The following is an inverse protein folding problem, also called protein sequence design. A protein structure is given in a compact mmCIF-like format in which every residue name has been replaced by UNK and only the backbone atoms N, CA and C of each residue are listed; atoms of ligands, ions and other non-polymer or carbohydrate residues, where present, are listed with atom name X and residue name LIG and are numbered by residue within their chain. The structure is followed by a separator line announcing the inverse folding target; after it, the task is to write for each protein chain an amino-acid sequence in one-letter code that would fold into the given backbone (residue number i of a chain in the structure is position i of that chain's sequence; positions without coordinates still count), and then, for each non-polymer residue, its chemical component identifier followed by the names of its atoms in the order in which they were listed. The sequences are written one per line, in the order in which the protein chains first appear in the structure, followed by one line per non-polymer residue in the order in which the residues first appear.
data_IF_161434318329
#
_entry.id   IF_161434318329
#
_cell.length_a   1.000
_cell.length_b   1.000
_cell.length_c   1.000
_cell.angle_alpha   90.00
_cell.angle_beta   90.00
_cell.angle_gamma   90.00
#
_symmetry.space_group_name_H-M   'P 1'
#
loop_
_entity.id
_entity.type
_entity.pdbx_description
1 polymer ?
#
# COMPACT_ATOMS: atom_id res chain seq x y z
N UNK A 1 -44.67 52.86 -59.71
CA UNK A 1 -45.77 51.99 -60.24
C UNK A 1 -44.78 50.72 -60.05
N UNK A 2 -44.50 49.98 -59.59
CA UNK A 2 -44.30 48.27 -59.13
C UNK A 2 -43.16 48.20 -59.36
N UNK A 3 -41.91 47.10 -58.93
CA UNK A 3 -42.25 46.05 -58.70
C UNK A 3 -41.33 45.64 -57.40
N UNK A 4 -41.79 44.69 -56.35
CA UNK A 4 -41.00 43.84 -55.78
C UNK A 4 -40.23 42.98 -56.16
N UNK A 5 -39.08 42.67 -55.94
CA UNK A 5 -38.27 41.28 -56.22
C UNK A 5 -37.85 40.64 -55.11
N UNK A 6 -38.11 38.88 -55.05
CA UNK A 6 -38.17 38.00 -53.68
C UNK A 6 -36.60 37.48 -54.19
N UNK A 7 -36.09 37.13 -52.70
CA UNK A 7 -34.56 36.19 -53.36
C UNK A 7 -34.85 35.44 -52.21
N UNK A 8 -34.49 33.93 -53.29
CA UNK A 8 -35.02 32.67 -52.95
C UNK A 8 -33.49 32.41 -52.09
N UNK A 9 -33.75 31.28 -51.05
CA UNK A 9 -32.60 31.09 -50.11
C UNK A 9 -32.48 29.71 -50.76
N UNK A 10 -31.56 29.28 -51.04
CA UNK A 10 -30.85 27.84 -51.35
C UNK A 10 -30.33 27.45 -50.44
N UNK A 11 -30.71 25.78 -50.00
CA UNK A 11 -30.23 25.13 -49.01
C UNK A 11 -28.29 24.30 -49.63
N UNK A 12 -28.05 24.70 -48.57
CA UNK A 12 -26.83 23.20 -48.66
C UNK A 12 -26.66 22.70 -47.03
N UNK A 13 -26.76 22.22 -46.91
CA UNK A 13 -26.65 21.12 -45.45
C UNK A 13 -24.99 20.76 -45.49
N UNK A 14 -24.12 21.06 -44.81
CA UNK A 14 -23.11 20.55 -44.85
C UNK A 14 -22.84 19.64 -43.55
N UNK A 15 -22.83 18.53 -43.81
CA UNK A 15 -23.47 17.47 -42.43
C UNK A 15 -21.74 17.27 -42.30
N UNK A 16 -21.48 17.54 -40.63
CA UNK A 16 -20.11 17.63 -40.10
C UNK A 16 -20.16 16.29 -40.09
N UNK A 17 -19.22 15.19 -39.82
CA UNK A 17 -19.94 13.24 -39.09
C UNK A 17 -18.85 14.25 -37.95
N UNK A 18 -18.87 14.53 -36.25
CA UNK A 18 -18.19 14.67 -35.50
C UNK A 18 -18.18 13.26 -34.86
N UNK A 19 -17.10 12.41 -35.39
CA UNK A 19 -16.46 11.05 -34.94
C UNK A 19 -16.07 11.24 -33.22
N UNK A 20 -17.15 11.14 -32.10
CA UNK A 20 -16.51 11.35 -30.81
C UNK A 20 -15.86 9.62 -30.54
N UNK A 21 -14.25 10.18 -30.44
CA UNK A 21 -13.29 8.97 -29.65
C UNK A 21 -14.27 8.84 -28.33
N UNK A 22 -14.76 7.95 -28.23
CA UNK A 22 -15.16 7.60 -26.32
C UNK A 22 -14.01 7.30 -25.99
N UNK A 23 -13.32 8.20 -25.78
CA UNK A 23 -12.03 7.72 -24.27
C UNK A 23 -13.22 7.14 -23.31
N UNK A 24 -12.61 5.76 -23.11
CA UNK A 24 -12.88 4.99 -21.74
C UNK A 24 -12.16 5.35 -20.83
N UNK A 25 -12.27 6.83 -19.70
CA UNK A 25 -11.60 7.08 -18.85
C UNK A 25 -11.34 6.24 -17.69
N UNK A 26 -10.03 5.22 -17.02
CA UNK A 26 -9.76 4.34 -16.56
C UNK A 26 -10.78 4.79 -14.88
N UNK A 27 -11.42 3.52 -14.71
CA UNK A 27 -12.04 4.02 -13.22
C UNK A 27 -11.46 4.74 -12.51
N UNK A 28 -11.92 5.73 -11.72
CA UNK A 28 -11.50 6.60 -10.73
C UNK A 28 -11.07 5.62 -9.30
N UNK A 29 -10.09 5.80 -8.52
CA UNK A 29 -10.14 5.37 -7.41
C UNK A 29 -11.35 5.24 -6.24
N UNK A 30 -11.71 4.01 -6.02
CA UNK A 30 -12.87 4.02 -5.37
C UNK A 30 -13.07 3.38 -4.21
N UNK A 31 -13.88 3.83 -3.30
CA UNK A 31 -13.69 3.00 -1.54
C UNK A 31 -15.30 3.15 -1.35
N UNK A 32 -15.73 2.04 -0.77
CA UNK A 32 -16.84 2.05 -0.17
C UNK A 32 -16.55 1.32 1.26
N UNK A 33 -17.21 2.08 2.14
CA UNK A 33 -17.05 1.58 3.70
C UNK A 33 -18.35 1.32 4.15
N UNK A 34 -18.38 0.13 4.70
CA UNK A 34 -19.36 -0.78 5.47
C UNK A 34 -19.31 -0.57 7.00
N UNK A 35 -20.49 -0.14 7.60
CA UNK A 35 -20.33 -0.35 9.10
C UNK A 35 -19.84 -1.85 9.87
N UNK A 36 -19.40 -2.63 9.06
CA UNK A 36 -18.94 -3.82 9.80
C UNK A 36 -17.35 -3.88 9.35
N UNK A 37 -16.68 -2.92 9.87
CA UNK A 37 -15.37 -2.34 9.84
C UNK A 37 -14.85 -2.99 8.72
N UNK A 38 -15.46 -3.11 7.56
CA UNK A 38 -14.72 -3.39 6.61
C UNK A 38 -14.99 -2.35 4.88
N UNK A 39 -13.82 -2.04 4.39
CA UNK A 39 -14.61 -1.69 2.96
C UNK A 39 -14.13 -2.19 1.83
N UNK A 40 -14.56 -1.87 0.69
CA UNK A 40 -13.85 -2.15 -0.49
C UNK A 40 -13.13 -1.64 -1.39
N UNK A 41 -11.84 -1.80 -1.48
CA UNK A 41 -11.09 -0.80 -2.56
C UNK A 41 -11.29 -1.18 -3.69
N UNK A 42 -11.88 -0.10 -5.01
CA UNK A 42 -11.06 -0.24 -6.31
C UNK A 42 -10.15 0.25 -6.76
N UNK A 43 -9.75 0.25 -7.99
CA UNK A 43 -8.22 0.81 -8.25
C UNK A 43 -8.46 0.73 -9.28
N UNK A 44 -7.66 1.41 -10.31
CA UNK A 44 -7.14 1.10 -11.72
C UNK A 44 -5.69 0.79 -11.59
N UNK A 45 -5.04 -0.59 -12.14
CA UNK A 45 -3.99 -0.43 -12.15
C UNK A 45 -3.03 -0.84 -13.77
N UNK A 46 -2.60 0.25 -14.67
CA UNK A 46 -2.04 -0.15 -16.24
C UNK A 46 -0.76 -1.41 -15.63
N UNK A 47 -1.50 -2.02 -16.88
CA UNK A 47 -0.27 -3.15 -17.01
C UNK A 47 0.17 -3.49 -18.48
N UNK A 48 1.21 -3.39 -18.45
CA UNK A 48 2.05 -3.59 -19.92
C UNK A 48 2.20 -5.25 -19.65
N UNK A 49 1.68 -6.22 -20.47
CA UNK A 49 2.20 -6.98 -20.39
C UNK A 49 3.39 -7.96 -21.76
N UNK A 50 3.81 -8.60 -21.60
CA UNK A 50 4.76 -9.37 -23.05
C UNK A 50 4.03 -10.30 -22.91
N UNK A 51 4.28 -11.49 -23.93
CA UNK A 51 3.71 -12.84 -23.90
C UNK A 51 4.84 -13.90 -22.70
N UNK A 52 4.17 -14.81 -22.10
CA UNK A 52 4.99 -15.72 -21.18
C UNK A 52 4.69 -14.48 -19.65
N UNK A 53 5.63 -14.81 -19.08
CA UNK A 53 5.50 -14.74 -17.33
C UNK A 53 5.91 -13.40 -17.36
N UNK A 54 5.10 -12.77 -16.57
CA UNK A 54 5.16 -11.33 -16.41
C UNK A 54 5.26 -11.08 -14.94
N UNK A 55 5.99 -10.28 -13.76
CA UNK A 55 6.28 -9.65 -12.30
C UNK A 55 5.65 -8.56 -12.88
N UNK A 56 4.14 -8.25 -11.67
CA UNK A 56 3.74 -7.02 -11.41
C UNK A 56 3.39 -6.88 -9.74
N UNK A 57 3.51 -5.55 -9.44
CA UNK A 57 3.91 -5.16 -8.38
C UNK A 57 3.09 -3.65 -8.23
N UNK A 58 2.35 -4.14 -6.98
CA UNK A 58 1.29 -2.88 -6.45
C UNK A 58 1.53 -2.31 -5.21
N UNK A 59 1.96 -1.44 -4.79
CA UNK A 59 2.66 -0.72 -3.37
C UNK A 59 1.51 -0.01 -2.55
N UNK A 60 0.61 0.39 -3.30
CA UNK A 60 -0.79 1.07 -2.47
C UNK A 60 -1.80 0.72 -1.97
N UNK A 61 -1.42 -0.57 -2.02
CA UNK A 61 -2.30 -2.08 -0.91
C UNK A 61 -2.11 -0.99 0.84
N UNK A 62 -3.51 -1.70 1.41
CA UNK A 62 -3.54 -1.05 2.59
C UNK A 62 -2.88 -2.12 3.37
N UNK A 63 -2.66 -1.93 4.64
CA UNK A 63 -1.47 -3.17 5.83
C UNK A 63 -2.85 -4.08 6.41
N UNK A 64 -4.42 -3.79 6.09
CA UNK A 64 -5.24 -4.30 6.59
C UNK A 64 -6.17 -5.21 5.50
N UNK A 65 -5.69 -5.08 4.08
CA UNK A 65 -5.92 -6.06 2.51
C UNK A 65 -6.11 -7.57 3.50
N UNK A 66 -7.16 -7.92 2.94
CA UNK A 66 -7.56 -9.31 3.15
C UNK A 66 -7.60 -10.12 2.18
N UNK A 67 -5.93 -10.75 1.91
CA UNK A 67 -5.24 -11.36 0.32
C UNK A 67 -6.35 -12.14 -0.64
N UNK A 68 -6.89 -12.89 0.36
CA UNK A 68 -8.19 -13.91 -0.78
C UNK A 68 -9.04 -13.02 -0.93
N UNK A 69 -9.40 -11.56 -0.94
CA UNK A 69 -10.46 -10.93 -1.49
C UNK A 69 -9.98 -10.08 -2.61
N UNK A 70 -8.58 -10.43 -3.02
CA UNK A 70 -7.65 -9.75 -3.79
C UNK A 70 -8.38 -10.53 -5.34
N UNK A 71 -8.74 -9.52 -6.60
CA UNK A 71 -9.46 -9.60 -7.90
C UNK A 71 -8.37 -8.73 -8.56
N UNK A 72 -7.89 -9.21 -9.43
CA UNK A 72 -7.22 -8.41 -10.49
C UNK A 72 -7.47 -8.77 -11.99
N UNK A 73 -8.32 -8.00 -12.76
CA UNK A 73 -9.01 -8.21 -13.97
C UNK A 73 -8.68 -7.22 -15.39
N UNK A 74 -8.95 -8.00 -16.42
CA UNK A 74 -9.70 -6.60 -17.13
C UNK A 74 -11.21 -6.20 -17.26
N UNK A 75 -11.35 -5.49 -17.01
CA UNK A 75 -13.17 -5.41 -16.85
C UNK A 75 -13.62 -4.78 -18.15
N UNK A 76 -13.13 -5.23 -19.21
CA UNK A 76 -13.53 -5.26 -20.41
C UNK A 76 -13.36 -6.40 -21.07
N UNK A 77 -12.67 -7.23 -20.44
CA UNK A 77 -12.98 -8.78 -20.56
C UNK A 77 -12.17 -8.99 -22.15
N UNK A 78 -11.56 -8.48 -22.66
CA UNK A 78 -11.00 -8.63 -23.76
C UNK A 78 -9.15 -9.03 -23.85
N UNK A 79 -9.03 -9.04 -22.61
CA UNK A 79 -7.30 -9.45 -21.96
C UNK A 79 -7.64 -10.65 -21.24
N UNK A 80 -6.94 -11.95 -21.58
CA UNK A 80 -7.01 -13.01 -20.35
C UNK A 80 -5.52 -12.77 -19.89
N UNK A 81 -5.85 -12.74 -18.54
CA UNK A 81 -4.85 -12.92 -17.25
C UNK A 81 -4.66 -14.31 -16.50
N UNK A 82 -3.73 -14.98 -15.85
CA UNK A 82 -3.47 -15.69 -14.94
C UNK A 82 -2.91 -16.03 -14.09
N UNK A 83 -3.43 -15.84 -13.07
CA UNK A 83 -2.64 -15.25 -11.86
C UNK A 83 -1.67 -16.37 -11.39
N UNK A 84 -0.46 -16.42 -11.61
CA UNK A 84 0.57 -17.65 -11.17
C UNK A 84 0.67 -18.02 -9.94
N UNK A 85 1.09 -16.57 -9.24
CA UNK A 85 1.50 -16.42 -8.07
C UNK A 85 0.86 -15.17 -7.22
N UNK A 86 0.84 -15.25 -6.40
CA UNK A 86 0.08 -14.02 -5.61
C UNK A 86 0.79 -13.60 -4.31
N UNK A 87 1.29 -12.87 -3.70
CA UNK A 87 2.01 -12.64 -2.38
C UNK A 87 1.48 -11.22 -2.15
N UNK A 88 0.85 -11.28 -0.86
CA UNK A 88 1.08 -9.60 0.08
C UNK A 88 2.34 -9.53 1.23
N UNK A 89 2.48 -8.66 1.01
CA UNK A 89 4.02 -8.27 1.36
C UNK A 89 3.59 -7.21 2.77
N UNK A 90 3.09 -7.68 3.72
CA UNK A 90 2.82 -6.64 4.67
C UNK A 90 3.38 -6.30 6.04
N UNK A 91 4.71 -6.50 6.08
CA UNK A 91 5.87 -6.30 6.36
C UNK A 91 6.30 -4.40 6.99
N UNK A 92 5.06 -4.30 7.31
CA UNK A 92 5.26 -2.81 8.27
C UNK A 92 6.30 -2.76 8.92
N UNK A 93 7.68 -1.88 8.99
CA UNK A 93 8.68 -1.70 9.72
C UNK A 93 8.53 -2.15 10.81
N UNK A 94 8.36 -2.84 12.34
CA UNK A 94 8.59 -2.85 13.58
C UNK A 94 9.95 -2.03 13.82
N UNK A 95 9.85 -0.93 15.19
CA UNK A 95 11.23 -1.44 15.94
C UNK A 95 11.72 -2.49 16.34
N UNK A 96 11.13 -3.67 16.62
CA UNK A 96 11.79 -5.24 16.50
C UNK A 96 11.92 -5.82 15.13
N UNK A 97 11.63 -5.47 13.90
CA UNK A 97 12.15 -5.94 12.77
C UNK A 97 13.46 -4.96 12.58
N UNK A 98 13.58 -3.62 12.88
CA UNK A 98 14.88 -2.82 12.38
C UNK A 98 16.36 -3.60 13.46
N UNK A 99 15.48 -3.28 15.03
CA UNK A 99 16.62 -4.29 15.96
C UNK A 99 17.27 -5.30 14.97
N UNK A 100 16.44 -6.32 14.78
CA UNK A 100 16.89 -7.40 13.72
C UNK A 100 17.45 -7.47 12.77
N UNK A 101 17.51 -6.03 11.78
CA UNK A 101 17.93 -5.81 10.68
C UNK A 101 19.33 -5.72 10.87
N UNK A 102 19.71 -4.63 11.98
CA UNK A 102 20.86 -4.04 12.73
C UNK A 102 21.01 -4.67 13.46
N UNK A 103 21.21 -6.37 13.88
CA UNK A 103 22.04 -7.28 14.60
C UNK A 103 23.85 -6.86 14.08
N UNK A 104 24.21 -7.04 15.27
CA UNK A 104 25.90 -7.24 14.64
C UNK A 104 26.41 -5.69 14.62
N UNK A 105 25.57 -4.86 14.13
CA UNK A 105 25.62 -3.33 14.00
C UNK A 105 25.78 -1.75 14.83
N UNK A 106 26.29 -1.20 15.09
CA UNK A 106 26.28 -0.07 15.91
C UNK A 106 25.16 1.18 15.70
N UNK A 107 24.39 1.15 16.61
CA UNK A 107 23.15 1.91 16.32
C UNK A 107 23.21 3.28 17.10
N UNK A 108 22.46 4.96 17.22
CA UNK A 108 22.73 5.39 17.95
C UNK A 108 21.45 5.52 18.50
N UNK A 109 21.48 5.97 20.03
CA UNK A 109 20.39 6.02 21.49
C UNK A 109 20.07 6.90 21.81
N UNK A 110 18.82 7.83 21.58
CA UNK A 110 18.73 8.85 22.40
C UNK A 110 18.29 8.68 24.03
N UNK A 111 19.31 9.08 25.04
CA UNK A 111 18.83 8.54 26.25
C UNK A 111 18.58 9.79 27.16
N UNK A 112 17.78 10.89 26.91
CA UNK A 112 17.10 11.62 27.07
C UNK A 112 18.11 13.34 26.74
N UNK A 113 18.15 14.29 27.17
CA UNK A 113 18.33 15.47 27.42
C UNK A 113 19.82 15.72 28.26
N UNK A 114 20.66 16.74 27.62
CA UNK A 114 21.56 17.07 28.55
C UNK A 114 20.92 18.32 29.39
N UNK A 115 21.52 19.21 30.66
CA UNK A 115 21.34 19.89 31.38
C UNK A 115 21.43 21.07 30.24
N UNK A 116 22.87 21.65 29.23
CA UNK A 116 22.83 22.19 28.06
C UNK A 116 21.23 22.24 27.15
N UNK A 117 20.20 21.02 26.99
CA UNK A 117 19.47 21.65 26.38
C UNK A 117 20.05 20.23 25.23
N UNK A 118 21.04 19.48 24.85
CA UNK A 118 21.60 19.44 23.98
C UNK A 118 21.08 17.53 23.98
N UNK A 119 20.69 16.97 22.95
CA UNK A 119 20.65 15.65 23.80
C UNK A 119 21.50 14.44 23.65
N UNK A 120 21.58 14.02 24.67
CA UNK A 120 22.59 12.59 25.18
C UNK A 120 22.03 11.49 24.02
N UNK A 121 23.46 11.47 23.21
CA UNK A 121 23.32 10.04 22.31
C UNK A 121 24.46 8.74 22.97
N UNK A 122 23.72 7.65 22.60
CA UNK A 122 24.29 6.73 23.58
C UNK A 122 24.93 5.64 22.14
N UNK A 123 26.20 5.05 21.74
CA UNK A 123 26.32 4.29 20.61
C UNK A 123 26.41 2.97 21.33
N UNK A 124 25.60 2.13 20.49
CA UNK A 124 25.92 0.61 21.33
C UNK A 124 25.08 -0.03 19.86
N UNK A 125 25.96 -1.35 20.22
CA UNK A 125 26.18 -2.70 18.92
C UNK A 125 24.97 -3.62 19.78
N UNK A 126 23.71 -3.52 18.63
CA UNK A 126 22.56 -4.57 18.81
C UNK A 126 23.56 -5.79 19.02
N UNK A 127 23.42 -6.66 19.61
CA UNK A 127 23.85 -8.05 19.64
C UNK A 127 22.78 -8.97 19.40
N UNK A 128 21.47 -8.77 20.16
CA UNK A 128 20.37 -9.53 18.80
C UNK A 128 19.02 -8.46 19.59
N UNK A 129 18.22 -8.70 18.77
CA UNK A 129 17.06 -8.07 18.85
C UNK A 129 16.02 -8.72 19.54
N UNK A 130 15.96 -9.74 19.50
CA UNK A 130 14.88 -11.06 20.59
C UNK A 130 13.84 -11.03 19.74
N UNK A 131 13.65 -10.46 18.19
CA UNK A 131 12.90 -11.04 17.25
C UNK A 131 12.42 -11.97 17.22
N UNK A 132 11.18 -13.02 17.20
CA UNK A 132 10.56 -13.94 16.71
C UNK A 132 9.96 -14.01 16.23
N UNK A 133 9.97 -14.37 14.56
CA UNK A 133 8.60 -14.05 13.37
C UNK A 133 7.10 -15.39 13.73
N UNK A 134 7.83 -16.23 14.78
CA UNK A 134 6.83 -17.36 15.06
C UNK A 134 5.68 -16.40 15.96
N UNK A 135 5.85 -15.88 16.55
CA UNK A 135 5.41 -14.93 17.83
C UNK A 135 4.49 -13.51 17.17
N UNK A 136 5.26 -13.01 16.00
CA UNK A 136 4.59 -12.01 15.80
C UNK A 136 3.39 -11.80 15.27
N UNK A 137 2.90 -12.47 14.30
CA UNK A 137 1.07 -13.25 14.05
C UNK A 137 0.11 -13.51 14.94
N UNK A 138 0.74 -13.58 16.22
CA UNK A 138 -0.05 -14.06 17.47
C UNK A 138 -0.68 -12.78 18.56
N UNK A 139 -0.41 -11.19 17.93
CA UNK A 139 -0.21 -10.14 19.13
C UNK A 139 -1.60 -9.45 19.26
N UNK A 140 -2.25 -9.61 18.35
CA UNK A 140 -3.59 -8.81 18.14
C UNK A 140 -4.58 -8.98 19.33
N UNK A 141 -5.14 -9.97 20.13
CA UNK A 141 -6.15 -10.23 20.33
C UNK A 141 -5.97 -11.23 21.77
N UNK A 142 -4.42 -11.53 21.95
CA UNK A 142 -4.43 -12.42 22.83
C UNK A 142 -3.86 -11.65 24.55
N UNK A 143 -4.76 -11.36 25.06
CA UNK A 143 -4.76 -11.44 26.79
C UNK A 143 -4.02 -12.05 27.75
N UNK A 144 -3.52 -13.69 26.82
CA UNK A 144 -3.04 -14.34 27.76
C UNK A 144 -1.82 -14.40 27.79
N UNK A 145 -0.76 -13.74 27.18
CA UNK A 145 0.85 -13.34 27.10
C UNK A 145 0.52 -12.41 27.98
N UNK A 146 1.71 -12.33 29.04
CA UNK A 146 2.42 -11.05 29.34
C UNK A 146 3.31 -10.17 28.36
N UNK A 147 3.18 -8.80 28.03
CA UNK A 147 3.60 -8.67 27.19
C UNK A 147 5.37 -8.38 26.83
N UNK A 148 5.56 -9.39 27.59
CA UNK A 148 7.24 -9.69 27.93
C UNK A 148 7.62 -11.16 27.46
N UNK A 149 6.51 -12.23 26.83
CA UNK A 149 6.93 -13.56 26.99
C UNK A 149 6.94 -14.14 25.33
N UNK A 150 7.01 -13.35 24.73
CA UNK A 150 6.70 -13.79 22.70
C UNK A 150 8.12 -13.25 22.28
N UNK A 151 8.71 -11.99 22.44
CA UNK A 151 10.29 -11.47 21.93
C UNK A 151 11.08 -11.83 23.15
N UNK A 152 12.59 -12.13 22.64
CA UNK A 152 13.43 -12.92 23.31
C UNK A 152 13.60 -11.02 23.85
N UNK A 153 14.13 -10.93 25.09
CA UNK A 153 15.23 -9.76 25.08
C UNK A 153 16.10 -8.95 24.14
N UNK A 154 16.29 -7.82 23.67
CA UNK A 154 17.28 -7.21 23.11
C UNK A 154 18.41 -7.43 23.91
N UNK A 155 19.63 -8.16 23.37
CA UNK A 155 21.64 -7.73 23.92
C UNK A 155 21.41 -7.00 23.17
N UNK A 156 21.83 -5.63 24.10
CA UNK A 156 22.92 -4.81 23.54
C UNK A 156 23.92 -4.62 24.70
N UNK A 157 25.17 -4.43 23.69
CA UNK A 157 26.55 -4.31 23.99
C UNK A 157 26.75 -2.39 24.08
N UNK A 158 26.85 -1.97 25.46
CA UNK A 158 27.38 -0.21 25.27
C UNK A 158 28.85 -0.15 25.99
N UNK A 159 29.79 0.14 25.76
CA UNK A 159 31.09 0.20 26.28
C UNK A 159 31.65 -1.07 27.03
N UNK A 160 31.37 -1.76 26.16
CA UNK A 160 31.94 -3.26 26.25
C UNK A 160 31.32 -4.99 27.29
N UNK A 161 29.91 -4.01 27.69
CA UNK A 161 29.11 -4.51 28.64
C UNK A 161 27.77 -4.78 27.95
N UNK A 162 27.27 -6.20 28.11
CA UNK A 162 25.67 -6.50 27.38
C UNK A 162 24.75 -6.11 28.44
N UNK A 163 23.76 -5.81 28.00
CA UNK A 163 22.54 -5.72 28.87
C UNK A 163 21.30 -5.95 27.66
N UNK A 164 20.19 -6.36 28.83
CA UNK A 164 19.15 -6.94 28.39
C UNK A 164 17.75 -5.82 27.87
N UNK A 165 18.36 -4.25 27.85
CA UNK A 165 17.36 -2.93 27.40
C UNK A 165 17.68 -2.11 26.87
N UNK A 166 17.60 -1.57 26.03
CA UNK A 166 17.59 -0.80 25.24
C UNK A 166 18.14 0.67 26.28
N UNK A 167 19.36 1.72 25.82
CA UNK A 167 19.83 2.23 26.64
C UNK A 167 18.66 3.85 26.47
N UNK A 168 17.79 3.43 25.07
CA UNK A 168 17.17 5.24 25.01
C UNK A 168 16.38 4.47 24.06
N UNK A 169 16.00 5.68 23.38
CA UNK A 169 15.07 5.56 21.66
C UNK A 169 15.79 5.49 20.97
N UNK A 170 15.86 4.07 20.07
CA UNK A 170 16.75 3.80 19.40
C UNK A 170 16.71 4.74 17.68
N UNK A 171 17.65 5.00 17.52
CA UNK A 171 18.03 6.05 16.02
C UNK A 171 18.56 4.99 14.96
N UNK A 172 17.42 4.55 14.05
CA UNK A 172 18.29 3.69 13.08
C UNK A 172 18.88 4.93 12.23
N UNK A 173 19.61 4.53 11.82
CA UNK A 173 20.51 4.99 9.87
C UNK A 173 19.14 4.62 8.94
N UNK A 174 19.82 5.55 7.95
CA UNK A 174 18.64 5.38 6.47
C UNK A 174 18.75 3.61 6.63
N UNK A 175 17.23 3.11 5.44
CA UNK A 175 16.93 1.85 5.31
C UNK A 175 17.42 2.08 4.08
N UNK A 176 17.92 2.77 2.91
CA UNK A 176 18.59 2.93 1.39
C UNK A 176 17.51 2.42 0.68
N UNK A 177 17.40 2.41 -0.60
CA UNK A 177 16.68 2.23 -1.33
C UNK A 177 15.44 1.11 -1.61
N UNK A 178 15.96 0.19 -1.44
CA UNK A 178 15.83 -1.62 -1.22
C UNK A 178 14.43 -1.92 -0.01
N UNK A 179 13.95 -0.82 0.41
CA UNK A 179 12.88 -1.06 1.69
C UNK A 179 11.66 -0.80 1.50
N UNK A 180 10.23 -2.11 1.56
CA UNK A 180 9.25 -2.08 1.69
C UNK A 180 8.51 -1.32 2.44
N UNK A 181 8.53 0.12 2.52
CA UNK A 181 8.19 1.39 3.83
C UNK A 181 6.63 0.74 3.69
N UNK A 182 6.11 -0.19 2.93
CA UNK A 182 4.57 0.22 2.58
C UNK A 182 3.82 -0.88 2.09
N UNK A 183 2.73 -1.56 2.39
CA UNK A 183 2.35 -2.94 1.94
C UNK A 183 2.52 -2.84 0.45
N UNK A 184 2.61 -4.09 0.20
CA UNK A 184 2.74 -4.65 -1.33
C UNK A 184 2.06 -5.58 -1.96
N UNK A 185 1.20 -5.93 -3.11
CA UNK A 185 0.73 -7.20 -3.63
C UNK A 185 1.78 -6.94 -4.78
N UNK A 186 2.56 -8.22 -4.64
CA UNK A 186 3.15 -8.69 -6.07
C UNK A 186 2.78 -10.01 -6.74
N UNK A 187 2.99 -10.22 -8.00
CA UNK A 187 1.80 -11.37 -8.82
C UNK A 187 3.19 -11.66 -9.98
N UNK A 188 3.37 -12.93 -9.87
CA UNK A 188 3.17 -13.32 -11.32
C UNK A 188 2.27 -14.06 -12.06
N UNK A 189 2.17 -12.73 -13.52
CA UNK A 189 1.00 -12.96 -14.20
C UNK A 189 1.51 -14.02 -15.48
N UNK A 190 0.45 -15.01 -16.05
CA UNK A 190 0.99 -14.88 -17.46
C UNK A 190 0.23 -15.04 -18.56
N UNK A 191 0.60 -14.31 -19.14
CA UNK A 191 -0.68 -13.40 -20.49
C UNK A 191 -0.13 -14.72 -22.01
N UNK A 192 -0.71 -14.43 -22.71
CA UNK A 192 -0.40 -15.27 -24.00
C UNK A 192 -0.13 -14.39 -25.05
N UNK A 193 -0.26 -13.04 -25.02
CA UNK A 193 -0.18 -12.16 -25.66
C UNK A 193 0.45 -10.64 -25.07
N UNK A 194 0.85 -9.98 -26.13
CA UNK A 194 1.27 -8.64 -25.36
C UNK A 194 0.02 -7.66 -25.30
N UNK A 195 0.13 -7.09 -24.46
CA UNK A 195 -1.22 -6.26 -23.97
C UNK A 195 -0.82 -5.12 -23.14
N UNK A 196 -1.66 -4.03 -23.45
CA UNK A 196 -1.64 -2.44 -22.70
C UNK A 196 -2.91 -2.15 -22.09
N UNK A 197 -3.37 -2.24 -21.19
CA UNK A 197 -4.22 -2.14 -20.63
C UNK A 197 -4.50 -1.61 -19.35
N UNK A 198 -5.56 -1.06 -18.89
CA UNK A 198 -6.02 -0.79 -17.49
C UNK A 198 -6.48 -1.70 -16.89
N UNK A 199 -5.73 -2.29 -15.71
CA UNK A 199 -6.62 -3.51 -15.08
C UNK A 199 -7.40 -3.17 -13.92
N UNK A 200 -8.81 -3.68 -13.70
CA UNK A 200 -9.55 -3.29 -12.23
C UNK A 200 -8.54 -4.09 -11.04
N UNK A 201 -8.29 -3.65 -10.02
CA UNK A 201 -7.58 -4.19 -9.21
C UNK A 201 -9.17 -3.73 -7.80
N UNK A 202 -9.32 -4.92 -7.44
CA UNK A 202 -10.36 -4.96 -6.17
C UNK A 202 -10.01 -5.34 -5.14
N UNK A 203 -10.17 -5.11 -3.62
CA UNK A 203 -10.05 -5.86 -2.32
C UNK A 203 -10.66 -5.52 -1.45
N UNK A 204 -10.84 -6.33 -0.47
CA UNK A 204 -11.46 -5.76 0.69
C UNK A 204 -10.67 -5.41 1.85
N UNK A 205 -10.36 -4.49 2.78
CA UNK A 205 -9.99 -4.04 3.62
C UNK A 205 -10.42 -3.98 4.77
N UNK A 206 -10.04 -4.12 6.66
CA UNK A 206 -10.69 -3.96 7.59
C UNK A 206 -10.44 -2.38 8.41
N UNK A 207 -10.97 -2.51 9.40
CA UNK A 207 -10.84 -0.80 10.31
C UNK A 207 -11.01 0.51 9.78
N UNK A 208 -12.17 0.26 8.99
CA UNK A 208 -12.60 1.27 8.73
C UNK A 208 -14.46 1.01 8.82
N UNK A 209 -14.84 2.17 9.47
CA UNK A 209 -16.17 2.51 9.92
C UNK A 209 -16.67 3.89 9.48
N UNK A 210 -18.40 3.79 9.23
CA UNK A 210 -18.57 5.27 8.74
C UNK A 210 -19.97 5.73 9.82
N UNK A 211 -20.07 6.87 9.86
CA UNK A 211 -20.68 7.67 10.66
C UNK A 211 -21.83 8.81 9.64
N UNK A 212 -23.22 8.73 9.90
CA UNK A 212 -24.19 10.17 9.26
C UNK A 212 -24.87 10.31 9.97
N UNK A 213 -25.12 11.60 10.76
CA UNK A 213 -26.40 12.43 11.17
C UNK A 213 -26.96 12.97 9.64
N UNK A 214 -28.20 12.88 9.74
CA UNK A 214 -28.88 13.22 8.93
C UNK A 214 -29.81 14.92 9.62
N UNK A 215 -30.06 15.78 9.51
CA UNK A 215 -30.76 17.09 9.79
C UNK A 215 -32.11 16.84 8.59
N UNK A 216 -33.06 16.51 9.10
CA UNK A 216 -33.77 17.24 7.79
C UNK A 216 -34.68 18.67 8.49
N UNK A 217 -34.04 19.78 7.34
CA UNK A 217 -34.76 20.60 7.86
C UNK A 217 -36.31 20.82 7.01
N UNK A 218 -37.38 20.89 8.26
CA UNK A 218 -38.99 20.84 7.74
C UNK A 218 -39.30 22.19 6.97
#
# INVERSE_FOLDING_TARGET
MGFLTTLRASSEKIALSLCFVLSAFPADPGLTIYNQEFAVVHESLPLELHPGSNTVQFTDATAHVEPESVILRDAAGKHKITILEQNYRADVLSQDMLLNRFEGKTVDFLAGMRGDGTPRIIRAKIIRSGYSPQLHGFHQDSAFFPPNTGNGQPIIEVDGKLQFFLPGQTIFPDLGSDTILRPSLDWTLLSGEAAKFDAELSYVTRGLTWAADYNVIA
#
